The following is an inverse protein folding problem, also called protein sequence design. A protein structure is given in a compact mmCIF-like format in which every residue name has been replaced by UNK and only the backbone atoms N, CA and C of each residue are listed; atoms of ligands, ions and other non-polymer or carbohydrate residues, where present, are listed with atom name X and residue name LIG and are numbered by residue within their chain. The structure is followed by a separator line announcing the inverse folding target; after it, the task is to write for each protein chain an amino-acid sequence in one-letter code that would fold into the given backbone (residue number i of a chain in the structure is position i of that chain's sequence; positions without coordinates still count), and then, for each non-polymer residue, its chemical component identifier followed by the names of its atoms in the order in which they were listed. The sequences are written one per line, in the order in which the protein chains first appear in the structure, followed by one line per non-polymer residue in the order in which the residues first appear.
data_IF_256427420859
#
_entry.id   IF_256427420859
#
_cell.length_a   1.000
_cell.length_b   1.000
_cell.length_c   1.000
_cell.angle_alpha   90.00
_cell.angle_beta   90.00
_cell.angle_gamma   90.00
#
_symmetry.space_group_name_H-M   'P 1'
#
loop_
_entity.id
_entity.type
_entity.pdbx_description
1 polymer ?
#
# COMPACT_ATOMS: atom_id res chain seq x y z
N UNK A 1 -1.37 16.84 13.68
CA UNK A 1 -3.05 17.65 12.90
C UNK A 1 -2.68 18.81 12.62
N UNK A 2 -2.43 19.41 11.16
CA UNK A 2 -2.63 20.75 10.75
C UNK A 2 -3.73 21.63 10.21
N UNK A 3 -3.36 22.76 10.11
CA UNK A 3 -4.78 23.45 10.16
C UNK A 3 -5.33 22.76 8.83
N UNK A 4 -4.53 22.42 7.42
CA UNK A 4 -4.48 22.21 6.46
C UNK A 4 -5.35 20.65 6.33
N UNK A 5 -5.72 20.17 7.56
CA UNK A 5 -6.64 18.82 8.00
C UNK A 5 -7.84 19.33 7.66
N UNK A 6 -8.18 20.40 8.23
CA UNK A 6 -9.88 21.27 8.18
C UNK A 6 -10.26 21.70 7.13
N UNK A 7 -9.42 22.01 6.13
CA UNK A 7 -9.93 22.00 4.85
C UNK A 7 -10.64 21.04 4.13
N UNK A 8 -12.31 21.60 4.09
CA UNK A 8 -13.23 21.12 3.60
C UNK A 8 -13.07 19.73 2.34
N UNK A 9 -12.21 20.90 0.80
CA UNK A 9 -12.01 20.37 -0.06
C UNK A 9 -11.02 19.33 0.00
N UNK A 10 -9.91 19.10 0.92
CA UNK A 10 -9.11 17.71 1.16
C UNK A 10 -10.02 16.46 1.83
N UNK A 11 -11.10 16.92 2.11
CA UNK A 11 -11.72 15.53 3.06
C UNK A 11 -12.57 14.81 2.29
N UNK A 12 -12.58 13.48 2.49
CA UNK A 12 -13.37 11.99 1.61
C UNK A 12 -14.58 13.10 1.08
N UNK A 13 -15.18 12.60 -0.68
CA UNK A 13 -16.68 13.10 -0.66
C UNK A 13 -17.29 13.00 -0.07
N UNK A 14 -17.90 12.16 0.64
CA UNK A 14 -19.08 11.60 1.53
C UNK A 14 -19.00 12.99 2.72
N UNK A 15 -17.80 13.03 3.59
CA UNK A 15 -17.44 14.31 4.33
C UNK A 15 -18.03 15.83 3.67
N UNK A 16 -17.48 15.66 2.44
CA UNK A 16 -17.37 17.21 1.48
C UNK A 16 -19.20 17.75 1.83
N UNK A 17 -19.71 16.45 1.45
CA UNK A 17 -21.21 16.37 1.05
C UNK A 17 -21.75 16.79 2.55
N UNK A 18 -21.72 16.07 3.79
CA UNK A 18 -22.00 16.52 4.69
C UNK A 18 -21.90 17.54 5.09
N UNK A 19 -20.57 18.51 4.69
CA UNK A 19 -20.58 19.39 5.12
C UNK A 19 -21.13 20.66 4.63
N UNK A 20 -21.52 20.06 3.36
CA UNK A 20 -22.29 21.54 2.10
C UNK A 20 -23.87 21.59 2.48
N UNK A 21 -24.33 19.69 2.99
CA UNK A 21 -25.63 20.09 4.09
C UNK A 21 -25.57 20.70 4.65
N UNK A 22 -24.69 20.55 5.59
CA UNK A 22 -25.05 20.99 7.55
C UNK A 22 -25.10 22.67 7.05
N UNK A 23 -24.04 23.12 6.47
CA UNK A 23 -24.07 24.35 5.36
C UNK A 23 -25.19 24.75 5.41
N UNK A 24 -26.18 24.55 4.15
CA UNK A 24 -27.13 24.34 3.34
C UNK A 24 -28.46 24.96 4.67
N UNK A 25 -28.45 23.70 5.28
CA UNK A 25 -29.24 23.72 6.55
C UNK A 25 -29.52 25.10 7.59
N UNK A 26 -28.00 24.64 7.94
CA UNK A 26 -27.63 26.34 8.82
C UNK A 26 -28.55 27.55 8.21
N UNK A 27 -27.67 27.49 6.69
CA UNK A 27 -28.55 29.19 6.23
C UNK A 27 -29.77 29.26 6.13
N UNK A 28 -30.47 27.97 5.38
CA UNK A 28 -32.15 27.87 5.22
C UNK A 28 -32.77 28.31 6.42
N UNK A 29 -32.52 27.68 7.76
CA UNK A 29 -32.95 27.81 8.84
C UNK A 29 -32.70 29.13 9.40
N UNK A 30 -31.05 29.94 9.22
CA UNK A 30 -30.94 31.21 9.24
C UNK A 30 -31.95 32.21 8.66
N UNK A 31 -32.26 31.87 7.29
CA UNK A 31 -33.24 32.83 6.64
C UNK A 31 -34.45 32.90 7.29
N UNK A 32 -34.99 31.57 7.33
CA UNK A 32 -36.71 30.93 7.56
C UNK A 32 -36.31 32.09 9.50
N UNK A 33 -35.72 31.90 10.01
CA UNK A 33 -35.31 32.40 11.67
C UNK A 33 -35.35 34.02 11.62
N UNK A 34 -34.67 34.58 10.26
CA UNK A 34 -34.39 36.20 10.13
C UNK A 34 -35.63 36.74 9.62
N UNK A 35 -36.14 36.05 8.47
CA UNK A 35 -37.70 36.66 8.01
C UNK A 35 -38.40 37.48 8.65
N UNK A 36 -38.72 37.31 10.15
CA UNK A 36 -39.56 37.86 10.99
C UNK A 36 -38.72 39.09 11.23
N UNK A 37 -37.69 39.31 10.97
CA UNK A 37 -36.66 40.16 11.73
C UNK A 37 -36.24 41.80 11.03
N UNK A 38 -36.98 41.03 9.20
CA UNK A 38 -37.01 42.11 8.67
C UNK A 38 -38.21 43.21 8.68
N UNK A 39 -39.30 43.16 9.08
CA UNK A 39 -40.52 43.63 9.76
C UNK A 39 -39.95 44.82 10.73
N UNK A 40 -38.91 43.97 12.03
CA UNK A 40 -38.07 45.56 12.61
C UNK A 40 -37.47 45.82 12.33
N UNK A 41 -35.74 45.14 11.42
CA UNK A 41 -34.92 46.00 11.07
C UNK A 41 -33.95 45.38 10.65
N UNK A 42 -33.96 45.66 9.08
CA UNK A 42 -33.06 45.48 8.30
C UNK A 42 -31.81 44.84 8.42
N UNK A 43 -30.60 45.59 9.68
CA UNK A 43 -29.67 45.17 9.81
C UNK A 43 -29.84 43.91 10.81
N UNK A 44 -30.97 43.79 11.73
CA UNK A 44 -30.55 42.59 12.61
C UNK A 44 -31.58 41.52 12.15
N UNK A 45 -32.04 41.68 10.76
CA UNK A 45 -32.10 40.35 10.11
C UNK A 45 -30.64 40.21 9.34
N UNK A 46 -29.64 40.84 8.76
CA UNK A 46 -28.55 40.02 8.54
C UNK A 46 -27.70 39.94 9.56
N UNK A 47 -27.76 40.31 10.90
CA UNK A 47 -26.95 39.76 12.01
C UNK A 47 -27.37 38.23 12.17
N UNK A 48 -28.51 38.37 12.46
CA UNK A 48 -29.18 36.84 13.17
C UNK A 48 -28.76 35.48 11.85
N UNK A 49 -29.07 35.90 10.53
CA UNK A 49 -28.34 35.37 9.78
C UNK A 49 -26.92 35.29 9.15
N UNK A 50 -26.37 35.85 9.60
CA UNK A 50 -24.55 35.99 9.56
C UNK A 50 -24.38 35.02 10.53
N UNK A 51 -24.63 35.11 11.80
CA UNK A 51 -24.81 34.11 12.98
C UNK A 51 -24.86 32.90 12.46
N UNK A 52 -26.19 32.49 12.03
CA UNK A 52 -26.13 31.19 11.61
C UNK A 52 -25.36 30.71 10.57
N UNK A 53 -24.99 31.56 9.84
CA UNK A 53 -23.59 30.96 9.23
C UNK A 53 -22.88 30.68 9.80
N UNK A 54 -22.67 31.50 10.53
CA UNK A 54 -21.18 30.97 11.42
C UNK A 54 -21.53 29.93 12.24
N UNK A 55 -22.47 29.67 13.06
CA UNK A 55 -23.33 28.88 13.43
C UNK A 55 -22.73 27.30 12.88
N UNK A 56 -23.34 27.44 11.32
CA UNK A 56 -23.23 26.11 10.42
C UNK A 56 -21.89 26.09 9.93
N UNK A 57 -20.79 26.99 9.71
CA UNK A 57 -19.46 26.60 9.41
C UNK A 57 -18.83 26.48 10.75
N UNK A 58 -18.95 26.55 12.09
CA UNK A 58 -18.60 26.22 13.54
C UNK A 58 -18.56 24.30 13.41
N UNK A 59 -20.04 24.14 13.20
CA UNK A 59 -20.50 22.30 13.08
C UNK A 59 -19.77 21.98 12.36
N UNK A 60 -19.59 22.77 11.10
CA UNK A 60 -19.00 21.71 9.64
C UNK A 60 -17.82 21.31 10.26
N UNK A 61 -16.81 22.55 10.84
CA UNK A 61 -15.39 22.35 11.34
C UNK A 61 -15.11 21.25 12.40
N UNK A 62 -16.34 21.12 13.44
CA UNK A 62 -16.76 20.33 14.55
C UNK A 62 -16.38 18.83 13.85
N UNK A 63 -17.57 18.90 12.63
CA UNK A 63 -17.63 17.57 12.30
C UNK A 63 -16.50 17.11 11.29
N UNK A 64 -15.23 17.88 10.68
CA UNK A 64 -14.43 17.17 10.25
C UNK A 64 -13.61 17.38 11.37
N UNK A 65 -13.37 17.79 12.81
CA UNK A 65 -12.52 17.14 13.63
C UNK A 65 -12.48 16.26 14.13
N UNK A 66 -14.02 15.55 14.49
CA UNK A 66 -14.36 14.59 14.91
C UNK A 66 -13.93 13.90 13.89
N UNK A 67 -14.36 13.60 12.38
CA UNK A 67 -14.37 12.76 11.27
C UNK A 67 -12.84 12.63 11.48
N UNK A 68 -11.79 13.63 11.85
CA UNK A 68 -10.40 13.01 11.37
C UNK A 68 -9.88 12.26 12.27
N UNK A 69 -10.00 13.06 13.54
CA UNK A 69 -10.11 12.38 15.03
C UNK A 69 -9.88 10.70 14.96
N UNK A 70 -11.29 10.22 14.51
CA UNK A 70 -12.15 8.62 14.65
C UNK A 70 -11.11 8.41 13.61
N UNK A 71 -10.85 8.75 12.34
CA UNK A 71 -9.91 8.39 11.17
C UNK A 71 -8.46 8.14 11.77
N UNK A 72 -7.91 8.83 12.11
CA UNK A 72 -6.62 9.13 13.22
C UNK A 72 -6.49 7.57 13.86
N UNK A 73 -7.29 7.33 15.16
CA UNK A 73 -7.83 6.14 15.95
C UNK A 73 -7.93 5.21 15.17
N UNK A 74 -8.55 5.26 14.52
CA UNK A 74 -9.17 3.59 13.54
C UNK A 74 -7.52 3.33 12.54
N UNK A 75 -6.86 4.21 12.05
CA UNK A 75 -5.56 4.33 11.30
C UNK A 75 -4.46 3.80 12.40
N UNK A 76 -4.50 3.80 13.57
CA UNK A 76 -3.73 3.28 14.46
C UNK A 76 -3.65 1.84 15.02
N UNK A 77 -5.29 1.46 15.36
CA UNK A 77 -5.78 0.53 15.73
C UNK A 77 -5.63 -0.76 14.65
N UNK A 78 -6.02 -0.27 13.32
CA UNK A 78 -5.63 -1.31 12.15
C UNK A 78 -3.78 -1.49 11.45
N UNK A 79 -3.51 -0.28 11.67
CA UNK A 79 -2.01 -0.41 12.04
C UNK A 79 -1.45 -1.55 12.80
N UNK A 80 -1.91 -1.51 14.14
CA UNK A 80 -1.40 -2.34 15.22
C UNK A 80 -1.90 -4.02 15.09
N UNK A 81 -2.81 -4.44 13.99
CA UNK A 81 -3.62 -5.26 13.75
C UNK A 81 -3.07 -5.64 12.56
N UNK A 82 -2.54 -5.22 12.01
CA UNK A 82 -1.80 -5.56 10.59
C UNK A 82 -0.46 -6.04 10.95
N UNK A 83 0.16 -4.85 11.67
CA UNK A 83 1.42 -5.69 12.64
C UNK A 83 1.55 -6.99 13.09
N UNK A 84 0.43 -7.41 14.45
CA UNK A 84 0.12 -8.55 14.86
C UNK A 84 0.00 -9.51 13.47
N UNK A 85 -1.17 -9.48 12.53
CA UNK A 85 -1.18 -10.42 11.64
C UNK A 85 0.46 -10.99 10.94
N UNK A 86 0.72 -9.87 10.37
CA UNK A 86 2.25 -10.00 9.37
C UNK A 86 3.12 -10.39 10.27
N UNK A 87 2.70 -10.32 11.41
CA UNK A 87 4.38 -10.95 12.49
C UNK A 87 3.91 -13.01 12.70
N UNK A 88 2.78 -12.84 12.42
CA UNK A 88 2.54 -14.09 12.78
C UNK A 88 1.88 -14.80 10.97
N UNK A 89 1.60 -14.60 10.12
CA UNK A 89 1.26 -15.38 8.64
C UNK A 89 1.93 -14.65 7.70
N UNK A 90 2.78 -13.56 7.79
CA UNK A 90 3.53 -12.76 6.62
C UNK A 90 2.19 -12.06 5.97
N UNK A 91 3.03 -11.73 4.73
CA UNK A 91 1.30 -10.90 3.74
C UNK A 91 0.62 -12.15 3.44
N UNK A 92 -0.55 -11.45 3.66
CA UNK A 92 -2.06 -12.41 3.47
C UNK A 92 -3.09 -11.81 3.33
N UNK A 93 -4.13 -12.65 2.50
CA UNK A 93 -5.32 -12.04 2.44
C UNK A 93 -5.94 -11.05 3.56
N UNK A 94 -6.07 -11.48 4.76
CA UNK A 94 -6.55 -10.67 6.04
C UNK A 94 -5.91 -9.64 6.01
N UNK A 95 -4.38 -9.67 6.03
CA UNK A 95 -3.83 -8.53 6.04
C UNK A 95 -4.26 -7.42 5.30
N UNK A 96 -4.42 -7.63 4.09
CA UNK A 96 -5.29 -6.51 3.08
C UNK A 96 -6.52 -6.18 3.12
N UNK A 97 -7.39 -7.33 4.10
CA UNK A 97 -8.72 -6.89 4.49
C UNK A 97 -9.09 -6.24 5.73
N UNK A 98 -7.96 -5.91 6.50
CA UNK A 98 -8.23 -4.70 7.66
C UNK A 98 -8.09 -3.53 6.63
N UNK A 99 -7.62 -3.40 5.60
CA UNK A 99 -7.78 -2.32 4.94
C UNK A 99 -9.21 -1.79 4.20
N UNK A 100 -10.15 -3.08 4.03
CA UNK A 100 -11.23 -2.75 3.83
C UNK A 100 -12.06 -2.19 4.76
N UNK A 101 -11.95 -3.04 5.96
CA UNK A 101 -12.59 -2.20 7.35
C UNK A 101 -12.63 -0.81 7.82
N UNK A 102 -11.63 0.17 7.65
CA UNK A 102 -11.45 1.59 7.96
C UNK A 102 -12.54 1.98 7.78
N UNK A 103 -12.88 2.56 8.70
CA UNK A 103 -14.28 3.55 9.16
C UNK A 103 -13.57 4.89 9.90
N UNK A 104 -13.57 6.26 9.03
CA UNK A 104 -14.66 6.29 7.87
C UNK A 104 -14.23 5.55 6.18
N UNK A 105 -14.83 5.91 5.67
CA UNK A 105 -14.65 4.58 4.31
C UNK A 105 -13.30 5.04 4.04
N UNK A 106 -12.48 3.71 3.33
CA UNK A 106 -11.18 3.79 3.03
C UNK A 106 -10.20 4.74 2.22
N UNK A 107 -9.18 5.76 2.68
CA UNK A 107 -9.03 7.01 1.66
C UNK A 107 -8.09 6.13 0.63
N UNK A 108 -7.73 6.89 -0.08
CA UNK A 108 -6.53 6.70 -1.88
C UNK A 108 -5.81 6.03 -1.10
N UNK A 109 -4.94 6.18 -0.11
CA UNK A 109 -3.96 5.55 0.43
C UNK A 109 -4.11 4.41 0.63
N UNK A 110 -5.28 4.15 2.04
CA UNK A 110 -5.29 2.54 2.34
C UNK A 110 -6.09 1.98 1.11
N UNK A 111 -6.43 2.02 0.47
CA UNK A 111 -6.92 1.64 -1.39
C UNK A 111 -5.49 1.03 -1.93
N UNK A 112 -4.23 2.06 -1.91
CA UNK A 112 -3.03 2.04 -2.54
C UNK A 112 -2.28 0.66 -1.71
N UNK A 113 -2.33 1.33 -0.63
CA UNK A 113 -1.37 0.25 0.59
C UNK A 113 -2.69 -1.40 0.40
N UNK A 114 -3.91 -1.32 0.09
CA UNK A 114 -4.40 -2.50 -0.21
C UNK A 114 -4.28 -3.42 -1.01
N UNK A 115 -4.03 -2.55 -2.33
CA UNK A 115 -3.85 -2.92 -3.59
C UNK A 115 -2.36 -4.05 -3.37
N UNK A 116 -1.19 -3.11 -2.44
CA UNK A 116 -0.19 -3.84 -2.61
C UNK A 116 -0.08 -4.93 -2.23
N UNK A 117 -1.17 -5.04 -0.30
CA UNK A 117 -0.81 -6.19 0.33
C UNK A 117 -1.71 -6.77 -0.40
N UNK A 118 -2.54 -7.14 -1.27
CA UNK A 118 -3.15 -8.35 -2.14
C UNK A 118 -2.08 -8.88 -2.86
N UNK A 119 -1.05 -7.93 -3.65
CA UNK A 119 -0.36 -8.47 -4.30
C UNK A 119 1.12 -9.40 -3.93
N UNK A 120 1.03 -8.87 -2.97
CA UNK A 120 2.34 -9.18 -1.84
C UNK A 120 1.99 -10.32 -1.15
N UNK A 121 0.18 -10.71 -1.00
CA UNK A 121 -0.51 -12.31 -0.39
C UNK A 121 -0.59 -12.62 -1.90
N UNK A 122 -0.47 -12.55 -3.13
CA UNK A 122 -0.51 -13.39 -4.33
C UNK A 122 -2.05 -13.32 -4.77
N UNK A 123 -3.11 -12.79 -4.20
CA UNK A 123 -4.12 -12.36 -4.66
C UNK A 123 -4.34 -11.91 -5.52
N UNK A 124 -3.88 -12.38 -6.91
CA UNK A 124 -3.81 -11.03 -7.72
C UNK A 124 -5.29 -10.95 -8.68
N UNK A 125 -5.95 -11.83 -8.62
CA UNK A 125 -7.18 -11.81 -9.36
C UNK A 125 -7.91 -11.07 -8.66
N UNK A 126 -7.76 -10.49 -7.18
CA UNK A 126 -8.32 -9.68 -6.29
C UNK A 126 -8.09 -8.40 -6.60
N UNK A 127 -6.52 -8.46 -6.52
CA UNK A 127 -5.70 -7.30 -6.85
C UNK A 127 -6.15 -6.67 -7.99
N UNK A 128 -6.35 -7.24 -9.23
CA UNK A 128 -6.42 -6.83 -10.21
C UNK A 128 -7.68 -5.76 -10.73
N UNK A 129 -8.69 -6.68 -9.89
CA UNK A 129 -10.24 -6.40 -10.13
C UNK A 129 -10.22 -4.89 -9.06
N UNK A 130 -9.71 -4.81 -7.84
CA UNK A 130 -8.83 -3.42 -7.00
C UNK A 130 -8.67 -2.33 -7.53
N UNK A 131 -7.25 -2.53 -8.65
CA UNK A 131 -6.80 -1.62 -9.06
C UNK A 131 -7.93 -1.37 -10.10
N UNK A 132 -8.36 -1.49 -11.08
CA UNK A 132 -9.46 -1.55 -12.10
C UNK A 132 -10.25 -0.30 -11.42
N UNK A 133 -10.60 -0.12 -10.14
CA UNK A 133 -11.43 0.90 -9.40
C UNK A 133 -10.64 2.06 -9.11
N UNK A 134 -9.39 2.20 -9.17
CA UNK A 134 -8.57 3.49 -8.74
C UNK A 134 -8.72 4.51 -9.84
N UNK A 135 -8.37 5.61 -9.01
CA UNK A 135 -8.83 6.58 -9.94
C UNK A 135 -7.17 6.84 -10.40
N UNK A 136 -6.25 6.65 -11.06
CA UNK A 136 -5.47 6.73 -11.20
C UNK A 136 -5.02 8.76 -10.90
N UNK A 137 -5.65 9.38 -12.54
CA UNK A 137 -5.13 10.66 -12.58
C UNK A 137 -5.72 11.23 -10.80
N UNK A 138 -6.43 10.99 -10.14
CA UNK A 138 -6.33 11.65 -8.77
C UNK A 138 -5.44 11.47 -7.82
N UNK A 139 -4.57 10.22 -7.68
CA UNK A 139 -3.70 9.82 -6.65
C UNK A 139 -2.54 11.12 -6.74
N UNK A 140 -2.41 11.62 -5.63
CA UNK A 140 -0.95 11.73 -4.97
C UNK A 140 0.27 11.13 -5.40
N UNK A 141 1.42 11.74 -5.72
CA UNK A 141 2.59 10.94 -6.35
C UNK A 141 2.90 9.63 -6.16
N UNK A 142 2.85 9.65 -4.39
CA UNK A 142 3.35 8.49 -3.76
C UNK A 142 2.55 7.88 -3.74
N UNK A 143 1.10 7.26 -3.58
CA UNK A 143 0.03 6.55 -3.99
C UNK A 143 0.12 5.65 -5.76
N UNK A 144 0.48 6.98 -6.51
CA UNK A 144 0.53 6.77 -7.51
C UNK A 144 1.43 5.53 -7.71
N UNK A 145 2.84 5.60 -7.14
CA UNK A 145 3.74 5.12 -7.33
C UNK A 145 3.83 3.58 -6.39
N UNK A 146 3.31 3.79 -5.41
CA UNK A 146 2.34 2.22 -4.41
C UNK A 146 1.69 1.50 -5.76
N UNK A 147 0.54 1.88 -6.29
CA UNK A 147 -0.27 1.12 -7.30
C UNK A 147 0.31 0.59 -8.64
N UNK A 148 1.98 1.72 -9.06
CA UNK A 148 2.27 1.14 -10.67
C UNK A 148 3.27 0.13 -10.20
N UNK A 149 3.70 0.11 -9.00
CA UNK A 149 5.14 -1.13 -8.55
C UNK A 149 3.79 -2.33 -8.06
N UNK A 150 2.40 -2.05 -7.67
CA UNK A 150 1.72 -3.17 -7.58
C UNK A 150 1.71 -3.75 -8.85
N UNK A 151 0.80 -2.75 -9.86
CA UNK A 151 0.31 -3.60 -11.08
C UNK A 151 1.89 -3.94 -12.11
N UNK A 152 3.01 -3.70 -11.88
CA UNK A 152 4.65 -3.93 -12.24
C UNK A 152 4.61 -5.50 -12.12
N UNK A 153 4.50 -6.04 -10.32
CA UNK A 153 4.71 -7.14 -10.02
C UNK A 153 3.48 -7.89 -10.35
N UNK A 154 2.01 -7.86 -9.90
CA UNK A 154 1.00 -8.22 -10.56
C UNK A 154 1.51 -8.79 -11.71
N UNK A 155 1.33 -7.84 -12.92
CA UNK A 155 2.01 -8.32 -14.37
C UNK A 155 3.10 -9.45 -14.32
N UNK A 156 4.39 -9.61 -13.71
CA UNK A 156 5.42 -10.18 -14.40
C UNK A 156 5.18 -11.33 -13.15
N UNK A 157 4.56 -11.79 -12.25
CA UNK A 157 4.62 -12.93 -11.02
C UNK A 157 3.11 -13.35 -12.06
N UNK A 158 2.19 -12.92 -12.68
CA UNK A 158 0.88 -13.69 -13.51
C UNK A 158 1.47 -14.16 -15.47
N UNK A 159 3.12 -13.65 -15.45
CA UNK A 159 3.57 -13.92 -16.70
C UNK A 159 3.52 -12.95 -17.91
N UNK A 160 2.28 -11.60 -17.80
CA UNK A 160 2.27 -10.56 -18.12
C UNK A 160 3.47 -9.50 -18.89
N UNK A 161 4.53 -10.23 -18.97
CA UNK A 161 5.71 -9.65 -19.04
C UNK A 161 5.88 -8.15 -19.69
N UNK A 162 5.40 -8.36 -21.08
CA UNK A 162 4.85 -6.90 -21.77
C UNK A 162 4.12 -5.78 -20.99
N UNK A 163 3.12 -6.30 -20.45
CA UNK A 163 2.33 -5.20 -19.71
C UNK A 163 3.24 -4.81 -18.52
N UNK A 164 4.20 -5.56 -17.98
CA UNK A 164 4.78 -5.04 -16.82
C UNK A 164 5.95 -4.23 -17.56
N UNK A 165 6.53 -4.31 -18.73
CA UNK A 165 7.72 -3.41 -19.51
C UNK A 165 7.27 -2.29 -19.90
N UNK A 166 5.88 -2.09 -20.37
CA UNK A 166 5.14 -1.07 -20.92
C UNK A 166 5.29 0.06 -19.54
N UNK A 167 4.53 -0.51 -18.74
CA UNK A 167 4.15 0.17 -17.48
C UNK A 167 5.75 0.75 -16.85
N UNK A 168 6.70 0.08 -17.14
CA UNK A 168 8.25 -0.02 -16.29
C UNK A 168 8.65 1.46 -17.33
N UNK A 169 8.80 1.24 -19.16
CA UNK A 169 9.46 1.91 -20.29
C UNK A 169 8.51 3.43 -19.48
N UNK A 170 7.37 3.20 -19.54
CA UNK A 170 6.69 4.56 -19.54
C UNK A 170 6.45 5.50 -18.26
N UNK A 171 6.49 4.83 -16.82
CA UNK A 171 6.36 5.40 -15.72
C UNK A 171 7.71 5.48 -14.91
N UNK A 172 8.64 5.20 -15.31
CA UNK A 172 10.30 4.91 -14.37
C UNK A 172 10.49 6.38 -13.84
N UNK A 173 10.74 6.87 -15.22
CA UNK A 173 11.30 8.39 -14.48
C UNK A 173 10.35 9.40 -13.49
N UNK A 174 9.23 8.77 -13.00
CA UNK A 174 8.06 9.21 -12.44
C UNK A 174 8.07 8.40 -11.17
N UNK A 175 8.48 7.58 -10.92
CA UNK A 175 8.52 6.31 -9.97
C UNK A 175 9.69 6.67 -9.35
N UNK A 176 11.08 6.69 -9.87
CA UNK A 176 11.95 6.92 -9.53
C UNK A 176 12.11 7.94 -8.64
N UNK A 177 11.81 9.29 -9.25
CA UNK A 177 11.34 10.57 -8.49
C UNK A 177 10.28 10.79 -7.29
N UNK A 178 9.82 9.85 -7.53
CA UNK A 178 8.48 9.77 -6.21
C UNK A 178 9.01 8.73 -5.16
N UNK A 179 9.98 7.75 -5.38
CA UNK A 179 10.61 6.93 -4.26
C UNK A 179 11.96 7.75 -3.81
N UNK A 180 12.65 8.38 -4.52
CA UNK A 180 13.39 9.54 -3.85
C UNK A 180 13.18 10.52 -3.25
N UNK A 181 11.96 11.14 -3.62
CA UNK A 181 11.22 12.57 -2.49
C UNK A 181 10.32 11.54 -1.78
N UNK A 182 9.57 10.84 -1.68
CA UNK A 182 9.18 9.87 -0.65
C UNK A 182 9.52 8.45 -0.27
N UNK A 183 10.64 8.22 0.05
CA UNK A 183 11.10 6.92 0.30
C UNK A 183 9.99 5.78 1.14
N UNK A 184 9.16 5.94 1.74
CA UNK A 184 8.73 5.45 3.01
C UNK A 184 6.85 5.55 2.76
N UNK A 185 6.53 4.90 2.30
CA UNK A 185 4.72 5.02 2.27
C UNK A 185 4.79 5.19 3.98
N UNK A 186 3.53 6.61 4.14
CA UNK A 186 3.21 7.04 5.48
C UNK A 186 3.78 5.87 6.24
N UNK A 187 4.10 7.23 7.57
CA UNK A 187 4.94 6.35 8.48
C UNK A 187 4.59 5.31 9.96
N UNK A 188 3.22 5.16 9.53
CA UNK A 188 2.22 4.37 10.42
C UNK A 188 2.35 2.85 9.75
N UNK A 189 2.66 2.76 8.41
CA UNK A 189 2.32 1.93 7.46
C UNK A 189 4.33 1.53 7.39
N UNK A 190 5.31 1.89 7.46
CA UNK A 190 6.55 1.54 7.18
C UNK A 190 7.73 0.41 6.80
N UNK A 191 6.10 -0.61 8.23
CA UNK A 191 7.55 -1.84 8.34
C UNK A 191 6.75 -3.09 7.26
N UNK A 192 5.53 -2.37 6.54
CA UNK A 192 5.24 -3.82 5.85
C UNK A 192 4.96 -3.49 4.34
N UNK A 193 5.17 -1.83 3.53
CA UNK A 193 5.63 -1.02 2.64
C UNK A 193 6.77 -0.55 1.90
N UNK A 194 7.15 -2.18 1.72
CA UNK A 194 8.81 -1.93 0.85
C UNK A 194 8.24 -1.51 -0.50
N UNK A 195 7.27 -1.24 -1.24
CA UNK A 195 7.23 -0.53 -2.36
C UNK A 195 8.13 -0.23 -3.10
N UNK A 196 8.67 0.48 -2.44
CA UNK A 196 9.92 1.02 -2.97
C UNK A 196 11.11 0.26 -3.08
N UNK A 197 11.79 -0.49 -2.14
CA UNK A 197 12.64 -2.05 -2.16
C UNK A 197 11.84 -2.87 -3.47
N UNK A 198 10.90 -3.21 -3.42
CA UNK A 198 10.13 -4.32 -4.70
C UNK A 198 10.31 -3.77 -6.03
N UNK A 199 9.99 -2.39 -5.80
CA UNK A 199 9.66 -1.51 -7.66
C UNK A 199 11.69 -1.60 -7.77
N UNK A 200 12.59 -1.51 -6.82
CA UNK A 200 13.70 -1.60 -7.53
C UNK A 200 14.59 -3.07 -7.70
N UNK A 201 13.82 -3.95 -7.15
CA UNK A 201 13.95 -5.18 -7.49
C UNK A 201 13.84 -5.72 -8.75
N UNK A 202 12.76 -5.52 -8.81
CA UNK A 202 11.72 -5.55 -10.24
C UNK A 202 12.35 -4.86 -11.27
N UNK A 203 12.44 -4.26 -11.02
CA UNK A 203 13.90 -2.97 -12.03
C UNK A 203 14.38 -3.61 -12.62
N UNK A 204 15.54 -4.23 -11.10
CA UNK A 204 16.72 -4.66 -11.49
C UNK A 204 16.35 -5.88 -12.28
N UNK A 205 15.83 -6.91 -12.04
CA UNK A 205 15.55 -8.48 -13.05
C UNK A 205 15.24 -7.98 -14.17
N UNK A 206 14.78 -6.82 -14.32
CA UNK A 206 14.00 -6.51 -15.71
C UNK A 206 15.26 -6.11 -16.57
N UNK A 207 16.16 -5.42 -15.88
CA UNK A 207 17.56 -4.90 -16.61
C UNK A 207 17.97 -5.71 -17.19
N UNK A 208 18.49 -6.53 -16.29
CA UNK A 208 19.08 -8.11 -16.49
C UNK A 208 18.64 -8.76 -17.18
N UNK A 209 17.26 -8.90 -17.81
CA UNK A 209 16.41 -9.44 -18.55
C UNK A 209 16.96 -8.93 -20.32
N UNK A 210 17.05 -7.43 -20.36
CA UNK A 210 16.91 -6.19 -21.28
C UNK A 210 19.09 -7.09 -21.94
N UNK A 211 19.53 -7.13 -20.90
CA UNK A 211 20.75 -7.24 -21.01
C UNK A 211 21.77 -5.46 -20.85
N UNK A 212 20.92 -5.27 -19.98
CA UNK A 212 21.25 -3.93 -19.43
C UNK A 212 21.70 -3.83 -17.99
N UNK A 213 23.62 -4.50 -18.11
CA UNK A 213 24.19 -4.47 -16.85
C UNK A 213 24.36 -3.37 -15.55
N UNK A 214 24.50 -2.24 -16.13
CA UNK A 214 24.41 -1.06 -16.22
C UNK A 214 23.70 -0.59 -14.84
N UNK A 215 22.36 -0.27 -15.72
CA UNK A 215 20.94 0.46 -15.10
C UNK A 215 20.84 -0.77 -13.86
N UNK A 216 20.52 -2.16 -14.60
CA UNK A 216 20.47 -3.17 -13.40
C UNK A 216 21.18 -3.39 -12.31
N UNK A 217 22.38 -2.66 -11.89
CA UNK A 217 23.19 -2.93 -10.82
C UNK A 217 23.23 -1.20 -10.15
N UNK A 218 22.64 -0.19 -11.11
CA UNK A 218 21.85 0.99 -10.48
C UNK A 218 20.78 0.49 -9.17
N UNK A 219 19.99 0.10 -10.52
CA UNK A 219 18.79 -0.68 -9.28
C UNK A 219 18.48 -1.81 -7.89
N UNK A 220 20.18 -2.32 -8.26
CA UNK A 220 20.30 -3.18 -7.26
C UNK A 220 20.95 -2.59 -6.06
N UNK A 221 21.67 -1.22 -6.27
CA UNK A 221 22.14 -0.41 -5.20
C UNK A 221 21.13 0.44 -4.85
N UNK A 222 20.06 0.73 -5.14
CA UNK A 222 19.13 1.61 -4.44
C UNK A 222 18.07 0.38 -3.72
N UNK A 223 18.05 -1.01 -4.26
CA UNK A 223 16.95 -1.97 -3.50
C UNK A 223 17.74 -2.06 -2.28
N UNK A 224 19.46 -2.44 -2.25
CA UNK A 224 20.29 -2.64 -1.04
C UNK A 224 20.14 -1.51 0.05
N UNK A 225 20.12 -0.29 -0.78
CA UNK A 225 19.92 0.97 0.35
C UNK A 225 18.61 1.45 0.86
N UNK A 226 17.54 0.47 0.23
CA UNK A 226 16.30 0.92 0.75
C UNK A 226 16.09 -0.45 2.23
N UNK A 227 16.81 -1.46 1.78
CA UNK A 227 16.70 -2.91 2.60
C UNK A 227 17.76 -2.60 3.76
N UNK A 228 18.75 -1.70 4.11
CA UNK A 228 19.32 -1.19 4.77
C UNK A 228 19.13 -0.82 6.37
N UNK A 229 17.67 -0.39 6.07
CA UNK A 229 16.77 -0.10 7.45
C UNK A 229 16.67 -1.45 8.37
N UNK A 230 16.81 -2.70 7.64
CA UNK A 230 16.30 -3.76 8.17
C UNK A 230 17.31 -4.76 9.09
N UNK A 231 17.10 -5.52 9.72
CA UNK A 231 18.44 -6.29 10.63
C UNK A 231 19.46 -6.65 9.43
N UNK A 232 20.40 -6.82 10.09
CA UNK A 232 21.68 -7.32 9.35
C UNK A 232 21.97 -8.46 8.60
N UNK A 233 20.95 -9.16 9.79
CA UNK A 233 20.68 -10.58 8.79
C UNK A 233 19.42 -10.89 7.68
N UNK A 234 18.64 -9.90 7.58
CA UNK A 234 17.88 -9.63 6.81
C UNK A 234 18.14 -9.08 5.52
N UNK A 235 19.31 -7.99 5.49
CA UNK A 235 19.48 -7.29 4.83
C UNK A 235 20.66 -7.92 4.16
N UNK A 236 21.59 -9.32 4.71
CA UNK A 236 22.29 -10.31 4.10
C UNK A 236 21.68 -10.93 3.17
N UNK A 237 20.32 -11.39 3.71
CA UNK A 237 18.96 -12.27 3.02
C UNK A 237 18.52 -11.62 1.69
N UNK A 238 18.19 -10.56 1.56
CA UNK A 238 17.77 -9.85 0.64
C UNK A 238 19.04 -9.50 -0.67
N UNK A 239 20.48 -8.83 -0.07
CA UNK A 239 21.42 -8.85 -0.69
C UNK A 239 21.61 -10.14 -1.38
N UNK A 240 21.40 -11.75 -1.36
CA UNK A 240 21.77 -12.86 -1.72
C UNK A 240 20.34 -12.99 -2.79
N UNK A 241 18.96 -12.70 -2.06
CA UNK A 241 18.16 -12.46 -3.31
C UNK A 241 17.91 -12.30 -4.33
N UNK A 242 18.60 -10.67 -4.34
CA UNK A 242 19.57 -9.97 -5.58
C UNK A 242 19.74 -10.59 -6.54
N UNK A 243 21.12 -11.33 -5.78
CA UNK A 243 21.97 -11.83 -6.70
C UNK A 243 20.88 -13.35 -7.17
N UNK A 244 20.00 -13.82 -6.69
CA UNK A 244 19.28 -15.26 -7.05
C UNK A 244 18.57 -14.58 -8.09
N UNK A 245 17.85 -13.34 -7.78
CA UNK A 245 16.97 -13.05 -8.59
C UNK A 245 17.97 -12.57 -10.52
N UNK A 246 19.71 -12.07 -10.22
CA UNK A 246 20.21 -11.50 -11.48
C UNK A 246 20.67 -13.29 -12.06
N UNK A 247 20.84 -14.14 -11.11
CA UNK A 247 21.26 -15.75 -11.39
C UNK A 247 20.14 -16.16 -12.34
N UNK A 248 18.97 -16.06 -12.15
CA UNK A 248 17.73 -16.86 -12.44
C UNK A 248 17.64 -15.46 -14.18
N UNK A 249 17.68 -14.67 -13.96
CA UNK A 249 17.26 -13.62 -15.31
C UNK A 249 18.22 -13.85 -16.23
N UNK A 250 19.51 -13.79 -16.03
CA UNK A 250 20.41 -14.38 -16.80
C UNK A 250 21.09 -15.61 -16.92
N UNK A 251 20.40 -16.61 -16.64
CA UNK A 251 19.77 -18.03 -17.48
C UNK A 251 20.92 -18.97 -16.58
N UNK A 252 21.49 -18.29 -15.34
CA UNK A 252 22.69 -19.33 -14.71
C UNK A 252 22.35 -20.15 -13.51
N UNK A 253 21.25 -21.06 -13.71
CA UNK A 253 20.27 -21.95 -13.07
C UNK A 253 20.36 -22.64 -12.17
N UNK A 254 22.02 -23.55 -12.44
CA UNK A 254 23.08 -24.54 -11.96
C UNK A 254 23.48 -23.78 -9.83
N UNK A 255 23.93 -22.20 -10.60
CA UNK A 255 24.20 -21.43 -9.54
C UNK A 255 22.76 -20.82 -8.49
N UNK A 256 21.85 -20.49 -9.50
CA UNK A 256 20.31 -19.99 -8.82
C UNK A 256 20.11 -21.16 -7.88
N UNK A 257 20.31 -22.33 -8.47
CA UNK A 257 19.18 -23.03 -7.79
C UNK A 257 20.00 -23.71 -6.48
N UNK A 258 21.38 -23.48 -6.20
CA UNK A 258 22.45 -23.82 -4.92
C UNK A 258 22.09 -22.71 -4.42
N UNK A 259 22.41 -21.52 -4.52
CA UNK A 259 21.65 -20.05 -3.87
C UNK A 259 20.50 -20.45 -3.28
N UNK A 260 19.33 -20.91 -4.29
CA UNK A 260 17.70 -21.14 -3.61
C UNK A 260 17.67 -21.72 -2.60
N UNK A 261 18.42 -22.92 -2.53
CA UNK A 261 18.35 -23.55 -1.47
C UNK A 261 19.22 -23.26 -0.02
N UNK A 262 20.38 -22.46 -0.21
CA UNK A 262 21.09 -21.66 0.60
C UNK A 262 20.09 -20.85 1.49
N UNK A 263 19.30 -19.90 0.35
CA UNK A 263 18.18 -18.67 1.21
C UNK A 263 17.17 -19.50 1.88
N UNK A 264 16.84 -20.73 1.46
CA UNK A 264 15.29 -21.33 1.99
C UNK A 264 15.72 -22.00 3.69
N UNK A 265 17.19 -22.08 3.53
CA UNK A 265 17.99 -22.64 4.77
C UNK A 265 17.81 -21.24 5.87
N UNK A 266 18.27 -20.28 5.28
CA UNK A 266 18.49 -19.10 5.91
C UNK A 266 17.01 -18.51 6.42
N UNK A 267 16.10 -18.76 5.56
CA UNK A 267 15.12 -18.15 5.81
C UNK A 267 14.07 -18.74 6.90
N UNK A 268 14.47 -19.74 6.54
CA UNK A 268 13.94 -21.03 8.17
C UNK A 268 15.10 -21.15 9.34
N UNK A 269 16.11 -20.17 9.69
CA UNK A 269 16.89 -20.32 10.69
C UNK A 269 16.97 -18.74 10.53
N UNK A 270 16.46 -17.60 10.36
CA UNK A 270 16.59 -16.31 10.65
C UNK A 270 16.76 -16.18 12.08
N UNK A 271 17.79 -15.38 12.59
CA UNK A 271 17.98 -15.13 14.28
C UNK A 271 16.81 -14.55 14.41
N UNK A 272 16.53 -14.38 15.92
CA UNK A 272 15.88 -13.41 16.46
C UNK A 272 15.85 -12.34 16.60
N UNK A 273 15.02 -11.06 16.74
CA UNK A 273 13.91 -11.05 16.38
C UNK A 273 12.94 -11.41 15.70
N UNK A 274 13.71 -12.07 14.53
CA UNK A 274 12.62 -12.28 13.13
C UNK A 274 11.51 -13.04 13.59
N UNK A 275 10.43 -12.42 13.10
CA UNK A 275 8.95 -13.04 13.52
C UNK A 275 8.38 -14.13 12.64
N UNK A 276 7.75 -14.85 12.55
CA UNK A 276 7.22 -16.76 11.89
C UNK A 276 6.95 -16.08 10.63
N UNK A 277 5.85 -14.88 10.28
CA UNK A 277 5.48 -14.23 9.12
C UNK A 277 6.21 -13.85 8.30
N UNK A 278 7.48 -13.45 8.67
CA UNK A 278 8.96 -12.81 8.49
C UNK A 278 9.31 -13.64 7.04
N UNK A 279 9.78 -14.93 7.93
CA UNK A 279 10.19 -16.13 7.62
C UNK A 279 9.28 -16.67 6.52
N UNK A 280 8.20 -16.74 6.65
CA UNK A 280 7.30 -16.89 5.46
C UNK A 280 7.45 -16.14 3.91
N UNK A 281 7.67 -14.74 4.44
CA UNK A 281 7.53 -14.07 3.40
C UNK A 281 8.75 -14.01 2.93
N UNK A 282 10.48 -14.30 3.65
CA UNK A 282 11.44 -14.40 2.95
C UNK A 282 11.67 -15.80 2.06
N UNK A 283 10.33 -16.63 2.30
CA UNK A 283 10.37 -18.22 1.48
C UNK A 283 9.95 -17.87 0.34
N UNK A 284 9.06 -17.32 0.92
CA UNK A 284 7.84 -16.73 -0.52
C UNK A 284 8.42 -16.02 -1.71
N UNK A 285 9.60 -15.12 -1.11
CA UNK A 285 10.87 -14.41 -2.14
C UNK A 285 11.16 -15.58 -2.60
N UNK A 286 12.11 -16.31 -2.44
CA UNK A 286 12.64 -17.30 -3.12
C UNK A 286 12.07 -17.99 -3.43
N UNK A 287 10.90 -18.35 -3.51
CA UNK A 287 10.55 -19.73 -4.47
C UNK A 287 9.85 -18.37 -5.81
N UNK A 288 9.24 -17.43 -5.74
CA UNK A 288 9.26 -15.70 -6.67
C UNK A 288 10.77 -15.40 -7.40
N UNK A 289 12.04 -15.68 -7.19
CA UNK A 289 12.83 -15.44 -7.58
C UNK A 289 12.64 -16.09 -9.07
N UNK A 290 12.48 -17.63 -9.23
CA UNK A 290 11.99 -18.78 -10.62
C UNK A 290 11.25 -17.61 -11.71
N UNK A 291 9.93 -17.02 -11.43
CA UNK A 291 9.31 -16.08 -12.19
C UNK A 291 10.09 -15.44 -13.29
N UNK A 292 11.41 -14.84 -12.96
CA UNK A 292 11.91 -14.03 -13.66
C UNK A 292 13.17 -14.86 -14.75
N UNK A 293 12.97 -16.11 -14.82
CA UNK A 293 13.89 -17.04 -15.49
C UNK A 293 13.43 -16.68 -17.09
N UNK A 294 14.22 -16.07 -18.05
CA UNK A 294 13.48 -15.94 -19.33
C UNK A 294 13.34 -17.30 -20.18
N UNK A 295 13.57 -18.62 -19.86
CA UNK A 295 12.41 -19.79 -20.38
C UNK A 295 11.32 -19.77 -20.15
N UNK A 296 10.58 -18.77 -18.96
CA UNK A 296 9.15 -18.73 -18.59
C UNK A 296 8.53 -17.84 -19.33
N UNK A 297 9.41 -17.29 -20.54
CA UNK A 297 8.08 -16.53 -21.24
C UNK A 297 7.09 -17.02 -22.14
N UNK A 298 7.18 -18.46 -21.83
CA UNK A 298 5.78 -18.64 -22.03
C UNK A 298 5.53 -19.47 -20.50
N UNK A 299 4.81 -19.09 -19.75
CA UNK A 299 4.26 -19.70 -18.14
C UNK A 299 3.87 -21.02 -18.25
N UNK A 300 4.10 -21.69 -18.18
CA UNK A 300 3.34 -23.15 -17.57
C UNK A 300 2.79 -22.74 -16.49
N UNK A 301 1.44 -22.93 -16.23
CA UNK A 301 0.55 -22.79 -15.12
C UNK A 301 1.05 -23.62 -13.58
N UNK A 302 1.68 -24.74 -13.81
CA UNK A 302 2.45 -25.46 -13.00
C UNK A 302 3.70 -24.45 -12.12
N UNK A 303 4.09 -23.37 -12.53
CA UNK A 303 4.63 -22.79 -11.46
C UNK A 303 4.03 -21.98 -10.94
N UNK A 304 3.17 -21.36 -10.73
CA UNK A 304 2.01 -20.85 -10.05
C UNK A 304 1.57 -21.55 -8.94
N UNK A 305 1.23 -22.76 -8.96
CA UNK A 305 0.61 -24.38 -7.99
C UNK A 305 1.85 -24.47 -7.04
N UNK A 306 3.34 -24.23 -7.47
CA UNK A 306 4.57 -24.99 -6.29
C UNK A 306 4.85 -23.34 -5.72
N UNK A 307 4.01 -22.56 -5.85
CA UNK A 307 4.64 -21.43 -4.78
C UNK A 307 3.15 -21.01 -3.92
N UNK A 308 2.06 -22.09 -3.57
CA UNK A 308 1.54 -22.43 -2.28
C UNK A 308 2.10 -22.64 -1.15
N UNK A 309 2.57 -22.03 -0.64
CA UNK A 309 3.00 -22.22 1.05
C UNK A 309 1.37 -23.22 1.23
N UNK A 310 2.22 -24.07 2.09
CA UNK A 310 0.46 -25.06 2.21
C UNK A 310 -0.62 -24.42 3.01
N UNK A 311 -1.24 -24.06 2.47
CA UNK A 311 -2.55 -23.87 2.67
C UNK A 311 -2.88 -24.32 4.13
N UNK A 312 -3.30 -24.16 5.13
CA UNK A 312 -3.61 -24.78 6.00
C UNK A 312 -2.89 -25.58 7.09
N UNK A 313 -2.52 -24.72 8.36
CA UNK A 313 -2.11 -25.58 9.58
C UNK A 313 -3.22 -25.11 11.08
N UNK A 314 -4.47 -24.91 10.53
CA UNK A 314 -5.13 -24.72 11.58
C UNK A 314 -4.99 -24.02 12.82
N UNK A 315 -4.59 -23.08 13.47
CA UNK A 315 -3.52 -22.45 14.31
C UNK A 315 -4.97 -21.69 14.42
N UNK A 316 -6.80 -22.00 15.60
CA UNK A 316 -7.49 -21.22 16.34
C UNK A 316 -6.54 -19.85 16.60
N UNK A 317 -7.06 -18.75 16.36
CA UNK A 317 -6.50 -17.65 16.65
C UNK A 317 -7.30 -17.59 18.19
N UNK A 318 -6.60 -17.49 19.65
CA UNK A 318 -7.82 -17.49 20.81
C UNK A 318 -9.05 -16.46 20.84
N UNK A 319 -9.63 -17.23 21.06
CA UNK A 319 -11.47 -16.18 20.57
C UNK A 319 -11.29 -15.10 22.17
N UNK A 320 -10.04 -15.23 22.51
CA UNK A 320 -10.33 -13.73 23.61
C UNK A 320 -9.76 -12.06 22.44
N UNK A 321 -9.99 -12.53 21.54
CA UNK A 321 -10.10 -11.05 20.61
C UNK A 321 -11.70 -10.68 19.81
N UNK A 322 -12.53 -11.67 19.83
CA UNK A 322 -13.64 -11.26 19.63
C UNK A 322 -14.29 -10.45 20.46
N UNK A 323 -14.15 -10.70 22.01
CA UNK A 323 -14.98 -9.72 23.11
C UNK A 323 -13.82 -8.92 23.45
N UNK A 324 -14.17 -7.69 22.77
CA UNK A 324 -13.91 -6.05 23.53
C UNK A 324 -14.36 -4.86 22.52
#
# INVERSE_FOLDING_TARGET
MQLADLDPRRQPKYVRVIVIITMAFFTFIGLCLSLSLITESVPRFFLNWLFMIFCGAFSSAVLIFAFTMFAEIANRNNGTKLEQILAVRGFCTEAADIMKAVMPAPTEADQALRCFLLVMAEEYDTAENEIAHINEPALSMRNFAMVMTSKIRLYMMTGRLEKAERLLQAYRTKLDMAYEVHPYFLENYRSYADDAAEYYMLSAAYYDLMHDAETAEGYRQKAMLAFSNRSPAEADFFRRLLELNRLYSTGQFEQAHALENDLRGMAANLPQPASQGTRYDLQRYVEQAKVLSFRNLNINPALMQSRALPEDTGMQIPDTLTSM
#
